data_IF_091076751592
#
_entry.id   IF_091076751592
#
_cell.length_a   1.000
_cell.length_b   1.000
_cell.length_c   1.000
_cell.angle_alpha   90.00
_cell.angle_beta   90.00
_cell.angle_gamma   90.00
#
_symmetry.space_group_name_H-M   'P 1'
#
loop_
_entity.id
_entity.type
_entity.pdbx_description
1 polymer ?
#
# COMPACT_ATOMS: atom_id res chain seq x y z
N UNK A 1 46.74 -22.16 -72.25
CA UNK A 1 46.28 -21.85 -71.24
C UNK A 1 44.58 -21.95 -71.67
N UNK A 2 43.91 -22.17 -70.65
CA UNK A 2 42.37 -22.27 -70.53
C UNK A 2 41.77 -20.83 -70.21
N UNK A 3 40.63 -20.83 -71.27
CA UNK A 3 40.11 -19.55 -71.27
C UNK A 3 39.31 -19.58 -69.51
N UNK A 4 38.97 -18.56 -68.74
CA UNK A 4 37.84 -18.56 -67.57
C UNK A 4 36.63 -18.38 -68.46
N UNK A 5 35.93 -19.53 -68.60
CA UNK A 5 34.33 -19.60 -68.87
C UNK A 5 33.67 -18.17 -67.41
N UNK A 6 33.84 -16.82 -68.36
CA UNK A 6 32.88 -15.70 -67.42
C UNK A 6 31.57 -16.09 -67.41
N UNK A 7 31.41 -17.08 -66.82
CA UNK A 7 29.84 -17.47 -66.51
C UNK A 7 28.92 -16.27 -65.35
N UNK A 8 28.42 -15.23 -66.02
CA UNK A 8 27.51 -13.78 -65.91
C UNK A 8 26.76 -14.15 -64.79
N UNK A 9 25.48 -15.84 -65.46
CA UNK A 9 24.69 -15.79 -65.07
C UNK A 9 25.31 -16.26 -63.65
N UNK A 10 26.34 -17.39 -63.49
CA UNK A 10 26.31 -17.35 -61.97
C UNK A 10 26.69 -16.86 -60.58
N UNK A 11 26.64 -15.58 -61.21
CA UNK A 11 27.58 -14.31 -60.47
C UNK A 11 26.24 -13.82 -60.38
N UNK A 12 25.43 -13.45 -61.06
CA UNK A 12 24.00 -13.27 -60.51
C UNK A 12 23.23 -13.54 -59.60
N UNK A 13 23.66 -15.15 -59.93
CA UNK A 13 22.55 -15.65 -59.06
C UNK A 13 23.23 -16.06 -57.75
N UNK A 14 24.48 -15.87 -57.39
CA UNK A 14 25.49 -15.75 -56.10
C UNK A 14 25.15 -14.20 -55.62
N UNK A 15 24.66 -13.07 -56.39
CA UNK A 15 24.45 -11.92 -55.63
C UNK A 15 23.00 -12.00 -55.27
N UNK A 16 22.03 -12.48 -55.94
CA UNK A 16 20.85 -12.83 -55.57
C UNK A 16 20.85 -13.55 -54.60
N UNK A 17 21.60 -14.20 -54.04
CA UNK A 17 21.24 -15.25 -52.62
C UNK A 17 21.78 -14.75 -51.51
N UNK A 18 22.98 -13.81 -51.84
CA UNK A 18 23.91 -13.06 -50.77
C UNK A 18 22.50 -11.75 -50.46
N UNK A 19 21.61 -11.47 -51.37
CA UNK A 19 21.16 -10.15 -51.44
C UNK A 19 19.36 -10.80 -50.32
N UNK A 20 19.19 -11.96 -50.95
CA UNK A 20 18.12 -12.83 -49.99
C UNK A 20 18.94 -13.26 -48.56
N UNK A 21 19.94 -13.82 -48.46
CA UNK A 21 20.37 -13.53 -47.21
C UNK A 21 20.42 -12.92 -46.31
N UNK A 22 20.76 -11.78 -46.77
CA UNK A 22 21.14 -10.28 -46.16
C UNK A 22 20.01 -9.78 -45.53
N UNK A 23 18.68 -9.98 -46.54
CA UNK A 23 17.29 -9.79 -46.19
C UNK A 23 16.99 -10.21 -45.52
N UNK A 24 16.68 -11.71 -44.91
CA UNK A 24 16.37 -12.83 -44.01
C UNK A 24 17.00 -12.45 -42.54
N UNK A 25 18.07 -12.14 -43.03
CA UNK A 25 19.13 -11.65 -41.37
C UNK A 25 18.36 -10.39 -41.01
N UNK A 26 18.53 -9.61 -41.26
CA UNK A 26 17.37 -8.47 -41.36
C UNK A 26 16.25 -8.46 -40.79
N UNK A 27 15.13 -9.25 -41.61
CA UNK A 27 14.11 -9.91 -40.68
C UNK A 27 14.05 -10.19 -39.72
N UNK A 28 14.84 -11.12 -39.74
CA UNK A 28 15.01 -12.39 -38.63
C UNK A 28 15.47 -11.07 -36.98
N UNK A 29 16.46 -10.44 -37.78
CA UNK A 29 16.83 -8.96 -36.34
C UNK A 29 15.73 -8.25 -36.03
N UNK A 30 14.72 -7.90 -37.04
CA UNK A 30 13.55 -6.69 -36.40
C UNK A 30 12.43 -7.65 -36.02
N UNK A 31 12.39 -8.85 -36.56
CA UNK A 31 11.18 -9.33 -35.95
C UNK A 31 11.46 -10.09 -34.05
N UNK A 32 12.99 -10.10 -33.72
CA UNK A 32 13.62 -10.22 -32.62
C UNK A 32 13.55 -9.06 -31.79
N UNK A 33 13.81 -8.13 -32.44
CA UNK A 33 13.57 -6.81 -31.76
C UNK A 33 12.16 -6.27 -31.39
N UNK A 34 10.79 -6.94 -32.25
CA UNK A 34 9.72 -6.22 -31.96
C UNK A 34 9.06 -7.32 -31.17
N UNK A 35 9.56 -8.57 -30.73
CA UNK A 35 9.06 -9.58 -29.96
C UNK A 35 9.61 -9.26 -28.53
N UNK A 36 10.75 -9.10 -28.28
CA UNK A 36 11.57 -7.96 -27.34
C UNK A 36 10.80 -6.53 -26.73
N UNK A 37 10.55 -6.05 -27.66
CA UNK A 37 9.57 -4.69 -26.87
C UNK A 37 8.44 -4.94 -26.76
N UNK A 38 7.89 -6.20 -27.26
CA UNK A 38 6.48 -6.44 -26.97
C UNK A 38 6.87 -7.10 -25.47
N UNK A 39 7.43 -7.91 -25.25
CA UNK A 39 7.74 -8.33 -24.12
C UNK A 39 7.97 -7.68 -22.81
N UNK A 40 8.74 -6.35 -23.65
CA UNK A 40 9.13 -5.19 -21.94
C UNK A 40 7.76 -4.82 -21.97
N UNK A 41 6.80 -4.07 -22.93
CA UNK A 41 5.59 -3.78 -22.66
C UNK A 41 4.89 -4.54 -22.23
N UNK A 42 4.58 -5.84 -22.15
CA UNK A 42 3.89 -6.62 -21.63
C UNK A 42 3.93 -6.56 -19.53
N UNK A 43 5.71 -7.02 -19.99
CA UNK A 43 6.16 -7.09 -18.39
C UNK A 43 5.84 -5.48 -17.63
N UNK A 44 6.25 -4.49 -18.16
CA UNK A 44 5.52 -3.41 -17.71
C UNK A 44 4.37 -3.33 -17.36
N UNK A 45 3.74 -3.41 -18.13
CA UNK A 45 1.70 -3.55 -18.07
C UNK A 45 1.55 -4.36 -16.72
N UNK A 46 1.75 -5.73 -16.52
CA UNK A 46 1.69 -6.40 -15.54
C UNK A 46 2.43 -6.33 -14.21
N UNK A 47 3.27 -5.52 -14.23
CA UNK A 47 4.26 -4.38 -13.55
C UNK A 47 2.93 -3.73 -12.77
N UNK A 48 2.38 -2.90 -13.65
CA UNK A 48 1.67 -1.66 -13.44
C UNK A 48 0.30 -2.22 -12.79
N UNK A 49 -0.17 -3.28 -13.22
CA UNK A 49 -1.54 -3.61 -12.39
C UNK A 49 -1.12 -4.75 -11.41
N UNK A 50 0.00 -4.92 -11.18
CA UNK A 50 0.73 -5.95 -9.41
C UNK A 50 0.61 -4.92 -8.63
N UNK A 51 0.87 -3.03 -9.31
CA UNK A 51 1.40 -1.91 -8.42
C UNK A 51 -0.16 -1.37 -7.75
N UNK A 52 -1.16 -1.60 -8.82
CA UNK A 52 -2.36 -1.11 -8.43
C UNK A 52 -3.41 -2.07 -7.47
N UNK A 53 -3.65 -3.35 -7.54
CA UNK A 53 -3.66 -3.96 -6.86
C UNK A 53 -3.24 -4.38 -5.60
N UNK A 54 -1.41 -3.78 -5.41
CA UNK A 54 -1.03 -2.86 -3.34
C UNK A 54 -1.67 -1.98 -3.59
N UNK A 55 -1.64 -1.14 -4.43
CA UNK A 55 -2.56 0.32 -3.68
C UNK A 55 -3.72 0.30 -3.24
N UNK A 56 -4.60 -0.56 -4.26
CA UNK A 56 -6.30 -0.32 -3.61
C UNK A 56 -6.73 -0.86 -2.25
N UNK A 57 -6.12 -2.28 -2.35
CA UNK A 57 -5.68 -2.95 -1.19
C UNK A 57 -5.31 -1.65 0.13
N UNK A 58 -4.16 -1.31 -0.35
CA UNK A 58 -3.79 -0.39 0.87
C UNK A 58 -4.70 1.31 1.11
N UNK A 59 -5.21 1.69 0.24
CA UNK A 59 -6.08 2.64 0.46
C UNK A 59 -7.43 2.25 1.33
N UNK A 60 -7.83 1.26 0.78
CA UNK A 60 -9.05 0.32 1.43
C UNK A 60 -8.98 0.15 2.91
N UNK A 61 -7.60 -0.35 3.38
CA UNK A 61 -7.30 -0.56 4.62
C UNK A 61 -6.80 0.66 5.66
N UNK A 62 -6.50 1.28 4.87
CA UNK A 62 -6.03 2.83 5.41
C UNK A 62 -6.96 3.40 6.16
N UNK A 63 -8.62 3.81 5.19
CA UNK A 63 -9.57 3.87 5.50
C UNK A 63 -10.44 3.51 6.37
N UNK A 64 -10.47 2.08 6.53
CA UNK A 64 -10.78 1.43 7.51
C UNK A 64 -10.04 1.46 8.96
N UNK A 65 -8.58 1.55 9.24
CA UNK A 65 -8.11 1.75 10.26
C UNK A 65 -8.35 3.53 10.59
N UNK A 66 -8.41 4.51 9.44
CA UNK A 66 -8.80 5.66 10.61
C UNK A 66 -10.37 5.78 10.97
N UNK A 67 -11.22 4.83 9.92
CA UNK A 67 -12.75 5.27 10.60
C UNK A 67 -12.48 4.42 12.20
N UNK A 68 -11.98 3.29 12.14
CA UNK A 68 -11.62 2.64 13.54
C UNK A 68 -11.00 3.42 14.81
N UNK A 69 -9.94 4.41 14.41
CA UNK A 69 -9.87 5.19 15.25
C UNK A 69 -10.15 6.72 15.34
N UNK A 70 -11.32 7.25 14.54
CA UNK A 70 -12.48 7.72 14.83
C UNK A 70 -13.46 7.54 15.98
N UNK A 71 -13.78 6.52 15.58
CA UNK A 71 -14.71 5.47 16.45
C UNK A 71 -14.09 5.41 18.22
N UNK A 72 -12.92 5.45 18.27
CA UNK A 72 -12.26 5.38 19.29
C UNK A 72 -12.18 6.55 20.15
N UNK A 73 -11.86 7.55 19.18
CA UNK A 73 -11.63 8.71 20.21
C UNK A 73 -13.01 9.19 20.34
N UNK A 74 -14.36 8.65 19.07
CA UNK A 74 -15.40 9.43 19.70
C UNK A 74 -16.07 9.00 21.29
N UNK A 75 -15.75 7.43 21.39
CA UNK A 75 -16.12 7.02 22.34
C UNK A 75 -15.30 7.48 23.68
N UNK A 76 -14.11 7.94 23.58
CA UNK A 76 -13.30 8.30 24.88
C UNK A 76 -13.62 9.97 25.00
N UNK A 77 -13.99 10.22 23.75
CA UNK A 77 -14.59 11.94 24.62
C UNK A 77 -16.21 12.29 25.06
N UNK A 78 -16.76 10.80 24.67
CA UNK A 78 -17.68 10.87 25.12
C UNK A 78 -17.78 10.70 26.72
N UNK A 79 -16.87 9.91 26.85
CA UNK A 79 -16.81 8.96 28.22
C UNK A 79 -16.06 9.92 29.26
N UNK A 80 -15.54 10.82 28.77
CA UNK A 80 -14.51 12.06 29.12
C UNK A 80 -15.14 13.17 29.31
N UNK A 81 -16.91 13.55 28.87
CA UNK A 81 -17.39 14.79 28.82
C UNK A 81 -18.31 14.18 29.40
N UNK A 82 -18.55 13.07 30.47
CA UNK A 82 -19.57 11.94 31.05
C UNK A 82 -18.89 12.09 32.51
N UNK A 83 -17.54 12.24 32.37
CA UNK A 83 -16.59 11.81 33.32
C UNK A 83 -16.24 13.35 34.11
N UNK A 84 -16.46 14.16 33.31
CA UNK A 84 -16.19 15.75 33.91
C UNK A 84 -17.60 16.32 34.61
N UNK A 85 -18.79 16.08 33.78
CA UNK A 85 -20.15 16.54 33.86
C UNK A 85 -20.24 15.54 35.52
N UNK A 86 -19.98 14.52 35.41
CA UNK A 86 -20.27 14.13 37.16
C UNK A 86 -19.53 14.59 38.01
N UNK A 87 -18.38 14.80 37.36
CA UNK A 87 -17.11 15.12 38.51
C UNK A 87 -17.97 16.72 38.91
N UNK A 88 -18.00 17.29 38.24
CA UNK A 88 -18.53 18.58 38.54
C UNK A 88 -19.99 18.71 39.51
N UNK A 89 -20.37 17.71 39.23
CA UNK A 89 -22.29 17.39 40.07
C UNK A 89 -21.64 17.34 41.33
N UNK A 90 -20.46 16.26 41.34
CA UNK A 90 -20.08 15.78 42.84
C UNK A 90 -19.40 17.20 43.89
N UNK A 91 -18.35 17.79 43.22
CA UNK A 91 -17.68 19.14 43.57
C UNK A 91 -19.02 19.99 44.36
N UNK A 92 -20.12 19.96 43.11
CA UNK A 92 -21.47 21.02 43.68
C UNK A 92 -21.64 20.69 45.09
N UNK A 93 -22.03 19.41 44.90
CA UNK A 93 -22.39 18.79 46.46
C UNK A 93 -21.62 18.93 47.38
N UNK A 94 -21.20 19.14 47.78
CA UNK A 94 -19.73 19.05 48.58
C UNK A 94 -18.92 18.62 48.37
N UNK A 95 -18.98 17.38 47.78
CA UNK A 95 -17.87 15.92 48.06
C UNK A 95 -16.26 16.45 47.74
N UNK A 96 -15.38 16.14 48.21
CA UNK A 96 -13.51 16.29 48.17
C UNK A 96 -13.89 14.99 47.21
N UNK A 97 -13.53 14.89 45.83
CA UNK A 97 -13.01 13.87 45.05
C UNK A 97 -11.73 14.63 44.27
N UNK A 98 -11.11 13.60 44.25
CA UNK A 98 -9.66 14.06 42.91
C UNK A 98 -9.97 13.61 41.34
N UNK A 99 -9.94 14.88 40.80
CA UNK A 99 -10.31 14.22 39.12
C UNK A 99 -9.02 13.60 38.07
N UNK A 100 -9.55 12.38 38.45
CA UNK A 100 -8.78 11.18 37.42
C UNK A 100 -9.50 10.79 36.29
N UNK A 101 -9.09 11.36 34.79
CA UNK A 101 -10.05 11.27 34.11
C UNK A 101 -9.97 9.97 33.32
N UNK A 102 -10.59 9.10 32.46
CA UNK A 102 -9.78 8.28 31.95
C UNK A 102 -8.60 8.75 30.89
N UNK A 103 -8.04 7.33 30.73
CA UNK A 103 -6.89 7.76 29.80
C UNK A 103 -6.81 7.04 28.32
N UNK A 104 -6.36 8.02 27.61
CA UNK A 104 -6.92 7.82 26.02
C UNK A 104 -5.90 6.33 25.49
N UNK A 105 -4.80 6.56 26.13
CA UNK A 105 -3.94 5.52 25.90
C UNK A 105 -4.72 3.73 26.00
N UNK A 106 -5.78 3.81 27.15
CA UNK A 106 -6.61 2.75 27.44
C UNK A 106 -7.39 1.91 26.02
N UNK A 107 -7.90 3.34 26.12
CA UNK A 107 -9.02 3.09 24.76
C UNK A 107 -8.21 2.43 23.63
N UNK A 108 -7.18 2.71 23.29
CA UNK A 108 -6.13 1.97 22.04
C UNK A 108 -5.69 1.15 22.26
N UNK A 109 -5.64 0.72 23.31
CA UNK A 109 -4.60 -0.40 24.09
C UNK A 109 -5.88 -1.58 23.66
N UNK A 110 -6.94 -1.59 24.56
CA UNK A 110 -8.25 -2.57 24.23
C UNK A 110 -8.75 -2.60 23.23
N UNK A 111 -9.53 -1.52 22.64
CA UNK A 111 -10.22 -1.30 21.51
C UNK A 111 -9.66 -1.26 20.22
N UNK A 112 -8.61 -0.11 19.83
CA UNK A 112 -8.06 0.08 18.50
C UNK A 112 -7.24 -1.21 17.83
N UNK A 113 -6.24 -1.23 19.12
CA UNK A 113 -5.17 -2.58 18.05
C UNK A 113 -5.52 -3.77 18.16
N UNK A 114 -6.49 -4.40 19.17
CA UNK A 114 -7.21 -5.77 18.57
C UNK A 114 -7.78 -5.35 17.12
N UNK A 115 -8.84 -5.12 16.59
CA UNK A 115 -9.59 -4.72 15.65
C UNK A 115 -8.23 -4.68 14.09
N UNK A 116 -7.73 -3.54 14.68
CA UNK A 116 -6.61 -3.49 13.49
C UNK A 116 -5.54 -4.83 13.17
N UNK A 117 -5.50 -5.72 14.09
CA UNK A 117 -4.59 -6.79 14.08
C UNK A 117 -5.54 -8.19 12.76
N UNK A 118 -7.02 -7.92 13.22
CA UNK A 118 -8.18 -8.27 11.88
C UNK A 118 -7.77 -8.09 10.97
N UNK A 119 -7.77 -6.93 10.56
CA UNK A 119 -7.71 -6.26 8.98
C UNK A 119 -6.63 -6.61 7.91
N UNK A 120 -5.91 -7.39 8.69
CA UNK A 120 -5.31 -8.20 7.52
C UNK A 120 -6.00 -9.26 7.04
N UNK A 121 -5.31 -8.97 5.61
CA UNK A 121 -6.41 -9.83 4.14
C UNK A 121 -5.84 -10.22 3.34
N UNK A 122 -6.15 -11.01 2.24
CA UNK A 122 -5.97 -11.66 1.03
C UNK A 122 -7.00 -12.46 0.57
N UNK A 123 -7.08 -11.56 -0.95
CA UNK A 123 -7.77 -11.98 -2.05
C UNK A 123 -7.30 -12.36 -3.26
N UNK A 124 -7.76 -13.57 -3.73
CA UNK A 124 -7.62 -13.69 -5.18
C UNK A 124 -8.65 -13.68 -6.14
N UNK A 125 -8.20 -13.23 -7.33
CA UNK A 125 -8.92 -12.08 -8.11
C UNK A 125 -10.09 -11.46 -8.04
N UNK A 126 -9.62 -10.24 -7.47
CA UNK A 126 -10.58 -9.35 -7.00
C UNK A 126 -11.34 -8.23 -7.67
N UNK A 127 -10.24 -8.17 -9.06
CA UNK A 127 -10.89 -6.93 -9.93
C UNK A 127 -11.49 -8.16 -10.82
N UNK A 128 -12.66 -8.12 -11.53
CA UNK A 128 -13.28 -8.98 -12.51
C UNK A 128 -12.73 -8.21 -13.87
N UNK A 129 -12.29 -7.23 -14.05
CA UNK A 129 -12.13 -6.82 -15.53
C UNK A 129 -10.45 -7.96 -15.51
N UNK A 130 -9.58 -7.77 -14.97
CA UNK A 130 -7.99 -8.88 -14.46
C UNK A 130 -8.52 -10.30 -15.54
N UNK A 131 -8.45 -10.39 -16.70
CA UNK A 131 -8.76 -11.52 -17.02
C UNK A 131 -7.47 -12.82 -17.01
N UNK A 132 -6.49 -12.48 -16.32
CA UNK A 132 -5.36 -12.97 -15.99
C UNK A 132 -5.38 -13.42 -14.21
N UNK A 133 -4.61 -15.15 -13.73
CA UNK A 133 -4.64 -14.86 -12.26
C UNK A 133 -3.63 -13.64 -11.80
N UNK A 134 -4.52 -13.18 -10.25
CA UNK A 134 -4.35 -11.83 -9.72
C UNK A 134 -4.62 -11.99 -8.32
N UNK A 135 -4.33 -11.32 -7.65
CA UNK A 135 -4.21 -11.40 -6.12
C UNK A 135 -3.42 -10.05 -5.21
N UNK A 136 -3.84 -9.78 -3.95
CA UNK A 136 -3.25 -9.03 -3.43
C UNK A 136 -3.36 -9.46 -1.82
N UNK A 137 -2.43 -9.43 -1.05
CA UNK A 137 -2.50 -9.97 0.21
C UNK A 137 -2.07 -8.30 1.12
N UNK A 138 -2.76 -7.87 2.49
CA UNK A 138 -1.91 -7.17 2.76
C UNK A 138 -1.98 -7.47 4.59
N UNK A 139 -0.70 -7.25 5.64
CA UNK A 139 -0.65 -7.76 6.55
C UNK A 139 -0.40 -5.99 7.73
N UNK A 140 -1.38 -6.29 8.27
CA UNK A 140 -1.00 -4.99 9.57
C UNK A 140 -0.64 -5.28 10.69
N UNK A 141 0.06 -4.87 11.24
CA UNK A 141 0.66 -5.29 12.67
C UNK A 141 1.06 -3.77 13.40
N UNK A 142 1.03 -3.83 14.66
CA UNK A 142 1.89 -2.44 15.35
C UNK A 142 2.54 -2.86 16.26
N UNK A 143 3.95 -1.76 15.93
CA UNK A 143 5.01 -1.94 16.44
C UNK A 143 5.21 -1.06 17.59
N UNK A 144 5.28 -2.01 19.13
CA UNK A 144 5.26 -1.58 19.98
C UNK A 144 6.29 -0.75 20.35
N UNK A 145 7.70 -1.20 19.34
CA UNK A 145 8.73 -0.14 19.98
C UNK A 145 9.09 1.47 19.02
N UNK A 146 8.46 1.18 18.06
CA UNK A 146 8.22 2.67 17.41
C UNK A 146 6.38 3.54 17.58
N UNK A 147 5.77 2.78 18.05
CA UNK A 147 4.62 3.17 18.24
C UNK A 147 4.13 3.83 17.57
N UNK A 148 3.82 2.80 15.89
CA UNK A 148 3.11 3.02 14.55
C UNK A 148 2.22 1.53 14.14
N UNK A 149 1.65 1.96 13.79
CA UNK A 149 0.86 0.83 12.76
C UNK A 149 1.86 0.53 10.97
N UNK A 150 2.42 -0.47 11.18
CA UNK A 150 2.47 -0.77 10.44
C UNK A 150 1.82 -1.43 8.77
N UNK A 151 1.31 -1.06 7.83
CA UNK A 151 1.21 -2.07 6.37
C UNK A 151 1.84 -2.37 5.92
N UNK A 152 1.95 -4.10 5.18
CA UNK A 152 2.53 -4.03 4.24
C UNK A 152 1.56 -4.93 3.07
N UNK A 153 1.50 -4.39 1.71
CA UNK A 153 0.61 -4.40 1.23
C UNK A 153 1.36 -5.49 -0.40
N UNK A 154 1.23 -6.43 -0.60
CA UNK A 154 1.58 -6.96 -1.89
C UNK A 154 0.69 -7.44 -2.87
N UNK A 155 0.50 -6.77 -3.67
CA UNK A 155 0.16 -7.04 -5.17
C UNK A 155 0.64 -8.23 -6.45
N UNK A 156 -0.03 -9.15 -6.97
CA UNK A 156 0.63 -10.14 -7.79
C UNK A 156 -0.15 -9.85 -9.15
N UNK A 157 0.13 -9.43 -10.44
CA UNK A 157 -0.48 -10.29 -11.79
C UNK A 157 0.52 -11.09 -12.25
N UNK A 158 -0.30 -12.15 -12.36
CA UNK A 158 0.68 -13.23 -13.48
C UNK A 158 1.86 -13.26 -12.27
N UNK A 159 2.85 -13.00 -13.28
CA UNK A 159 4.31 -12.98 -12.80
C UNK A 159 5.34 -11.95 -12.08
N UNK A 160 4.48 -10.74 -12.25
CA UNK A 160 4.84 -9.56 -11.51
C UNK A 160 4.24 -9.19 -9.87
N UNK A 161 5.34 -9.11 -9.12
CA UNK A 161 4.93 -8.72 -7.67
C UNK A 161 5.30 -7.24 -7.70
N UNK A 162 4.59 -6.49 -6.74
CA UNK A 162 4.74 -5.39 -6.25
C UNK A 162 4.29 -5.03 -5.07
N UNK A 163 5.09 -4.66 -3.74
CA UNK A 163 4.49 -4.04 -2.46
C UNK A 163 4.78 -2.67 -1.95
N UNK A 164 3.99 -2.35 -1.51
CA UNK A 164 3.88 -0.94 -0.68
C UNK A 164 3.93 -1.24 0.52
N UNK A 165 4.30 -0.55 1.42
CA UNK A 165 4.65 -0.38 2.79
C UNK A 165 4.46 1.35 3.03
N UNK A 166 3.56 1.16 4.04
CA UNK A 166 2.79 2.15 4.98
C UNK A 166 2.84 2.26 6.44
N UNK A 167 3.50 3.48 6.90
CA UNK A 167 3.48 3.01 8.45
C UNK A 167 2.49 4.50 8.92
N UNK A 168 1.90 4.33 9.61
CA UNK A 168 0.57 5.60 10.71
C UNK A 168 0.78 5.52 12.08
N UNK A 169 0.95 6.76 12.16
CA UNK A 169 1.14 7.37 13.68
C UNK A 169 -0.09 6.46 14.28
N UNK A 170 -0.27 6.16 15.51
CA UNK A 170 -0.98 6.14 16.23
C UNK A 170 -1.69 7.60 16.68
N UNK A 171 -3.15 7.27 17.26
CA UNK A 171 -3.71 8.71 17.86
C UNK A 171 -2.88 8.89 19.50
N UNK A 172 -2.96 10.20 19.62
CA UNK A 172 -2.32 10.42 20.60
C UNK A 172 -2.82 11.78 21.52
N UNK A 173 -3.36 11.55 22.66
CA UNK A 173 -3.33 12.84 23.66
C UNK A 173 -2.46 13.49 23.81
N UNK A 174 -2.65 14.96 23.66
CA UNK A 174 -1.89 16.00 24.45
C UNK A 174 -2.45 16.72 25.63
N UNK A 175 -2.42 16.78 26.22
CA UNK A 175 -2.36 17.79 27.64
C UNK A 175 -2.79 19.69 26.50
N UNK A 176 -3.69 20.22 26.67
CA UNK A 176 -3.92 21.83 25.90
C UNK A 176 -4.16 22.40 27.04
N UNK A 177 -3.31 22.52 28.27
CA UNK A 177 -3.85 23.41 29.17
C UNK A 177 -4.97 23.46 29.89
N UNK A 178 -5.32 24.09 30.79
CA UNK A 178 -6.57 24.22 31.45
C UNK A 178 -7.99 24.84 31.16
N UNK A 179 -9.01 24.21 31.47
CA UNK A 179 -10.15 25.11 30.74
C UNK A 179 -10.76 25.79 31.89
N UNK A 180 -12.34 26.54 31.36
CA UNK A 180 -12.75 27.47 32.46
C UNK A 180 -13.08 26.96 33.89
N UNK A 181 -12.94 25.38 33.74
CA UNK A 181 -13.05 25.20 35.65
C UNK A 181 -11.70 24.82 35.90
N UNK A 182 -11.16 25.32 35.08
CA UNK A 182 -9.22 24.75 35.94
C UNK A 182 -8.70 23.04 35.81
N UNK A 183 -9.98 22.72 34.86
CA UNK A 183 -9.72 21.06 34.85
C UNK A 183 -8.88 20.60 33.35
N UNK A 184 -7.58 19.94 33.07
CA UNK A 184 -7.03 19.46 32.05
C UNK A 184 -7.89 19.41 30.81
N UNK A 185 -7.18 20.38 29.82
CA UNK A 185 -7.97 20.11 28.60
C UNK A 185 -7.10 19.12 27.45
N UNK A 186 -7.97 18.40 27.78
CA UNK A 186 -6.97 16.99 26.51
C UNK A 186 -7.57 17.17 25.02
N UNK A 187 -6.56 17.34 23.96
CA UNK A 187 -6.99 16.94 22.92
C UNK A 187 -6.17 15.96 22.64
N UNK A 188 -6.44 15.36 20.95
CA UNK A 188 -6.00 14.26 20.51
C UNK A 188 -5.97 14.30 18.94
N UNK A 189 -4.80 14.01 18.47
CA UNK A 189 -3.85 14.36 17.46
C UNK A 189 -4.38 12.64 16.75
N UNK A 190 -5.20 12.87 15.48
CA UNK A 190 -5.56 11.91 14.83
C UNK A 190 -4.04 11.26 13.91
N UNK A 191 -4.52 10.20 13.88
CA UNK A 191 -3.76 9.13 13.21
C UNK A 191 -3.31 9.75 11.77
N UNK A 192 -1.87 9.56 11.40
CA UNK A 192 -1.59 10.07 9.83
C UNK A 192 -0.45 9.72 9.11
N UNK A 193 -0.03 9.34 8.11
CA UNK A 193 0.78 8.73 7.53
C UNK A 193 2.02 9.37 7.92
N UNK A 194 3.21 8.37 8.21
CA UNK A 194 4.76 8.78 9.01
C UNK A 194 5.53 8.47 7.65
N UNK A 195 4.98 7.19 7.48
CA UNK A 195 6.48 6.86 5.67
C UNK A 195 5.49 5.99 4.74
N UNK A 196 5.63 6.36 3.52
CA UNK A 196 5.03 5.53 2.37
C UNK A 196 6.37 5.40 1.52
N UNK A 197 6.40 3.74 0.91
CA UNK A 197 7.63 3.73 0.23
C UNK A 197 6.99 2.47 -0.68
N UNK A 198 7.13 1.96 -1.76
CA UNK A 198 6.85 1.17 -2.87
C UNK A 198 8.48 0.12 -3.19
N UNK A 199 8.19 -1.07 -3.59
CA UNK A 199 9.28 -2.21 -3.53
C UNK A 199 8.69 -3.24 -4.90
N UNK A 200 10.02 -3.54 -5.63
CA UNK A 200 9.41 -4.35 -6.83
C UNK A 200 9.87 -6.31 -5.82
N UNK A 201 9.09 -7.17 -6.17
CA UNK A 201 9.30 -8.59 -5.68
C UNK A 201 9.94 -9.03 -6.51
N UNK A 202 11.25 -9.64 -6.28
CA UNK A 202 12.21 -10.87 -6.97
C UNK A 202 11.43 -12.11 -6.70
#
# INVERSE_FOLDING_TARGET
>A
MKNPIKGSKGIISIHVFFIALMMFVILTSLLYMMTNQLKIQMSNNDSYRANYLAESIVELKLAEVLQLSEEVIKKYRIDLYRYKVEYLLLIYQGFDKRYNPPVFADYVKRELLPQIKELSSSENNPFEDYLEDHHYKIKIQYDIRQNVIMMEAMGRYKRARRFIYVKLSLPQSMDNGLDEYDLPRISIISPHIIGYYRTIGL
#
